data_IF_207410307789
#
_entry.id   IF_207410307789
#
_cell.length_a   1.000
_cell.length_b   1.000
_cell.length_c   1.000
_cell.angle_alpha   90.00
_cell.angle_beta   90.00
_cell.angle_gamma   90.00
#
_symmetry.space_group_name_H-M   'P 1'
#
loop_
_entity.id
_entity.type
_entity.pdbx_description
1 polymer ?
#
# COMPACT_ATOMS: atom_id res chain seq x y z
N UNK A 1 27.57 -25.73 -62.13
CA UNK A 1 27.27 -26.12 -61.20
C UNK A 1 27.93 -25.03 -60.21
N UNK A 2 26.84 -23.93 -59.65
CA UNK A 2 27.96 -22.96 -58.62
C UNK A 2 26.87 -23.01 -57.00
N UNK A 3 28.04 -22.76 -56.10
CA UNK A 3 27.59 -23.94 -54.95
C UNK A 3 26.37 -22.45 -54.35
N UNK A 4 25.55 -22.90 -53.67
CA UNK A 4 24.56 -22.07 -52.59
C UNK A 4 25.37 -22.02 -51.69
N UNK A 5 25.45 -20.49 -51.07
CA UNK A 5 26.14 -20.24 -50.06
C UNK A 5 25.10 -19.85 -48.94
N UNK A 6 24.89 -20.61 -47.85
CA UNK A 6 23.67 -20.53 -47.00
C UNK A 6 24.45 -19.34 -46.24
N UNK A 7 23.45 -18.17 -45.64
CA UNK A 7 23.85 -17.04 -44.58
C UNK A 7 23.33 -17.51 -43.64
N UNK A 8 24.33 -17.99 -42.26
CA UNK A 8 23.55 -17.91 -40.86
C UNK A 8 23.78 -16.69 -40.80
N UNK A 9 22.15 -16.27 -39.99
CA UNK A 9 22.39 -14.74 -39.06
C UNK A 9 21.79 -15.54 -37.91
N UNK A 10 22.67 -15.16 -37.02
CA UNK A 10 23.07 -15.52 -35.68
C UNK A 10 22.56 -13.94 -35.05
N UNK A 11 21.03 -14.11 -34.65
CA UNK A 11 20.54 -13.06 -33.84
C UNK A 11 20.82 -13.41 -32.54
N UNK A 12 21.75 -12.42 -32.27
CA UNK A 12 22.73 -12.33 -30.80
C UNK A 12 21.44 -11.37 -29.96
N UNK A 13 20.59 -12.44 -29.21
CA UNK A 13 19.60 -12.21 -28.21
C UNK A 13 20.48 -11.66 -26.74
N UNK A 14 20.33 -9.95 -26.89
CA UNK A 14 21.12 -9.63 -25.37
C UNK A 14 20.27 -9.34 -24.61
N UNK A 15 20.56 -10.01 -23.32
CA UNK A 15 19.37 -10.11 -22.23
C UNK A 15 19.34 -8.22 -21.67
N UNK A 16 17.70 -8.67 -21.93
CA UNK A 16 17.62 -7.11 -21.29
C UNK A 16 17.68 -7.05 -19.75
N UNK A 17 19.29 -6.25 -19.67
CA UNK A 17 19.39 -5.82 -18.33
C UNK A 17 17.48 -5.09 -17.77
N UNK A 18 17.26 -5.66 -16.88
CA UNK A 18 16.12 -5.11 -16.44
C UNK A 18 16.76 -4.13 -15.26
N UNK A 19 17.03 -2.94 -16.14
CA UNK A 19 16.97 -1.58 -15.13
C UNK A 19 16.31 -1.58 -13.68
N UNK A 20 16.65 -1.63 -12.87
CA UNK A 20 15.50 -0.83 -11.45
C UNK A 20 15.32 0.27 -11.61
N UNK A 21 14.08 0.60 -12.71
CA UNK A 21 13.72 1.82 -12.53
C UNK A 21 13.43 2.41 -10.95
N UNK A 22 13.96 3.54 -11.07
CA UNK A 22 13.87 4.45 -9.99
C UNK A 22 12.91 5.08 -10.33
N UNK A 23 11.57 5.23 -9.43
CA UNK A 23 10.54 6.20 -9.42
C UNK A 23 10.45 6.99 -8.46
N UNK A 24 10.44 8.30 -8.47
CA UNK A 24 9.68 9.52 -6.97
C UNK A 24 8.34 9.60 -6.93
N UNK A 25 7.54 8.10 -7.85
CA UNK A 25 6.59 8.24 -7.18
C UNK A 25 6.17 6.81 -5.65
N UNK A 26 6.94 6.15 -5.91
CA UNK A 26 7.14 5.02 -4.36
C UNK A 26 7.55 5.62 -3.00
N UNK A 27 6.48 5.23 -2.53
CA UNK A 27 6.15 5.60 -0.89
C UNK A 27 6.67 4.25 -0.33
N UNK A 28 6.67 4.16 1.58
CA UNK A 28 6.64 3.77 2.15
C UNK A 28 5.11 3.45 2.91
N UNK A 29 4.76 2.17 2.69
CA UNK A 29 3.34 1.87 3.91
C UNK A 29 4.27 1.39 5.18
N UNK A 30 4.49 1.73 5.99
CA UNK A 30 5.41 1.75 7.34
C UNK A 30 4.29 1.44 8.19
N UNK A 31 5.18 -0.32 8.31
CA UNK A 31 4.79 -0.98 9.54
C UNK A 31 5.72 -1.23 10.67
N UNK A 32 5.51 -0.22 11.69
CA UNK A 32 7.04 -0.56 12.84
C UNK A 32 6.93 -1.85 13.18
N UNK A 33 8.05 -2.37 13.67
CA UNK A 33 8.75 -3.50 14.42
C UNK A 33 9.25 -3.26 15.43
N UNK A 34 8.90 -3.70 16.65
CA UNK A 34 9.33 -3.76 17.94
C UNK A 34 10.86 -4.58 18.30
N UNK A 35 10.36 -5.92 17.69
CA UNK A 35 11.56 -6.72 17.76
C UNK A 35 12.74 -6.39 16.86
N UNK A 36 12.33 -5.79 15.86
CA UNK A 36 13.30 -5.79 15.01
C UNK A 36 13.69 -4.23 14.38
N UNK A 37 13.55 -3.63 15.14
CA UNK A 37 13.52 -1.95 14.78
C UNK A 37 14.83 -1.54 13.97
N UNK A 38 15.89 -1.91 14.03
CA UNK A 38 17.26 -1.89 13.14
C UNK A 38 16.68 -1.86 11.85
N UNK A 39 15.47 -2.35 10.90
CA UNK A 39 15.07 -2.94 9.90
C UNK A 39 15.04 -1.53 9.60
N UNK A 40 14.26 -0.39 10.11
CA UNK A 40 14.10 1.24 9.90
C UNK A 40 15.60 1.86 9.11
N UNK A 41 16.68 1.37 9.46
CA UNK A 41 18.01 1.83 8.56
C UNK A 41 17.79 1.51 7.23
N UNK A 42 17.15 0.46 6.68
CA UNK A 42 17.02 0.26 5.47
C UNK A 42 16.43 1.61 4.66
N UNK A 43 15.02 1.79 5.02
CA UNK A 43 14.14 2.76 5.11
C UNK A 43 14.58 4.24 4.51
N UNK A 44 15.78 4.37 5.57
CA UNK A 44 15.72 5.78 6.04
C UNK A 44 17.56 6.07 5.20
N UNK A 45 18.65 4.76 4.92
CA UNK A 45 19.33 5.12 3.96
C UNK A 45 19.11 5.98 2.63
N UNK A 46 20.16 7.52 2.81
CA UNK A 46 20.12 8.09 1.56
C UNK A 46 19.56 7.83 -0.26
N UNK A 47 20.21 6.94 -0.51
CA UNK A 47 20.26 5.88 -1.68
C UNK A 47 19.12 5.49 -2.37
N UNK A 48 17.50 5.74 -1.34
CA UNK A 48 16.55 4.81 -1.58
C UNK A 48 15.59 6.11 -2.63
N UNK A 49 15.07 5.67 -3.38
CA UNK A 49 13.78 6.09 -4.50
C UNK A 49 12.53 6.83 -3.70
N UNK A 50 12.61 6.23 -2.63
CA UNK A 50 11.04 6.60 -1.92
C UNK A 50 10.86 8.00 -1.61
N UNK A 51 10.18 8.85 -1.53
CA UNK A 51 9.86 10.44 -1.15
C UNK A 51 8.67 10.78 -0.44
N UNK A 52 7.79 9.64 0.05
CA UNK A 52 6.49 9.94 0.97
C UNK A 52 6.71 9.01 1.58
N UNK A 53 5.79 8.58 2.66
CA UNK A 53 5.68 7.56 3.97
C UNK A 53 4.04 7.77 4.58
N UNK A 54 3.07 7.09 4.86
CA UNK A 54 2.26 7.09 6.00
C UNK A 54 2.79 5.70 6.88
N UNK A 55 1.95 5.78 8.24
CA UNK A 55 2.13 4.79 9.03
C UNK A 55 0.76 4.62 9.56
N UNK A 56 -0.22 5.08 8.80
CA UNK A 56 -1.55 4.51 9.77
C UNK A 56 -2.35 5.59 10.87
N UNK A 57 -1.58 6.46 10.99
CA UNK A 57 -1.61 7.42 12.24
C UNK A 57 -1.66 8.54 12.12
N UNK A 58 -2.22 9.57 12.79
CA UNK A 58 -2.10 10.92 12.52
C UNK A 58 -0.44 11.80 12.51
N UNK A 59 0.26 11.03 13.22
CA UNK A 59 1.40 11.81 13.49
C UNK A 59 2.84 10.70 12.91
N UNK A 60 3.78 11.25 12.64
CA UNK A 60 4.97 11.24 11.81
C UNK A 60 5.80 9.88 13.25
N UNK A 61 6.29 8.55 12.63
CA UNK A 61 6.90 7.88 13.73
C UNK A 61 8.64 8.36 13.52
N UNK A 62 8.89 8.41 14.91
CA UNK A 62 9.99 8.63 14.93
C UNK A 62 11.39 7.94 14.78
N UNK A 63 11.16 7.10 14.20
CA UNK A 63 12.39 5.99 13.76
C UNK A 63 12.66 6.79 12.02
N UNK A 64 11.57 7.56 11.68
CA UNK A 64 11.94 8.00 10.43
C UNK A 64 12.11 9.31 10.03
N UNK A 65 12.54 10.32 10.98
CA UNK A 65 12.52 11.48 11.20
C UNK A 65 13.98 11.74 10.39
N UNK A 66 15.07 11.08 10.10
CA UNK A 66 16.13 11.62 9.42
C UNK A 66 16.11 11.06 7.99
N UNK A 67 15.13 10.27 7.63
CA UNK A 67 15.05 10.14 5.92
C UNK A 67 14.97 11.21 4.98
N UNK A 68 14.35 12.11 5.41
CA UNK A 68 13.82 12.97 4.18
C UNK A 68 12.50 12.69 3.43
N UNK A 69 12.17 11.23 4.15
CA UNK A 69 10.54 11.13 3.37
C UNK A 69 9.41 12.16 4.06
N UNK A 70 8.57 12.63 2.88
CA UNK A 70 7.17 13.56 3.56
C UNK A 70 6.10 12.50 4.11
N UNK A 71 6.06 12.87 5.57
CA UNK A 71 5.24 12.16 6.47
C UNK A 71 3.82 12.54 5.86
N UNK A 72 2.76 11.29 5.43
CA UNK A 72 1.20 11.80 4.93
C UNK A 72 0.50 10.97 6.29
N UNK A 73 -0.30 12.04 7.11
CA UNK A 73 -0.93 11.75 8.30
C UNK A 73 -2.25 11.19 7.33
N UNK A 74 -2.61 9.95 8.25
CA UNK A 74 -4.14 9.32 8.45
C UNK A 74 -5.20 9.25 8.89
N UNK A 75 -6.64 10.05 8.66
CA UNK A 75 -7.67 9.59 9.84
C UNK A 75 -7.83 7.88 9.54
N UNK A 76 -6.90 7.10 9.99
CA UNK A 76 -7.14 5.65 9.56
C UNK A 76 -9.23 5.20 10.61
N UNK A 77 -10.14 5.56 11.08
CA UNK A 77 -11.22 4.81 11.45
C UNK A 77 -12.35 6.73 12.52
N UNK A 78 -13.18 6.54 12.60
CA UNK A 78 -13.65 7.22 13.19
C UNK A 78 -15.05 6.72 14.20
N UNK A 79 -15.55 6.70 14.80
CA UNK A 79 -16.84 6.79 15.47
C UNK A 79 -17.93 7.70 15.84
N UNK A 80 -18.66 7.42 15.87
CA UNK A 80 -19.88 8.33 15.61
C UNK A 80 -19.83 9.07 17.33
N UNK A 81 -20.15 10.97 17.20
CA UNK A 81 -20.04 11.67 18.26
C UNK A 81 -18.65 11.99 18.71
N UNK A 82 -17.47 11.45 18.44
CA UNK A 82 -16.36 11.34 19.44
C UNK A 82 -15.38 11.82 18.49
N UNK A 83 -14.40 13.07 18.81
CA UNK A 83 -13.53 13.56 18.40
C UNK A 83 -12.40 13.01 18.27
N UNK A 84 -11.62 12.48 17.03
CA UNK A 84 -10.09 11.64 17.03
C UNK A 84 -8.80 12.05 17.46
N UNK A 85 -9.25 13.71 17.36
CA UNK A 85 -8.37 14.37 17.53
C UNK A 85 -7.21 15.06 16.13
N UNK A 86 -8.06 14.44 15.37
CA UNK A 86 -7.08 14.39 14.00
C UNK A 86 -6.44 15.62 12.97
N UNK A 87 -8.23 16.69 13.35
CA UNK A 87 -7.88 18.06 12.72
C UNK A 87 -6.45 18.40 14.09
N UNK A 88 -7.03 18.12 14.77
CA UNK A 88 -5.95 18.95 15.65
C UNK A 88 -4.46 18.49 15.78
N UNK A 89 -3.96 17.74 15.45
CA UNK A 89 -2.77 16.91 15.22
C UNK A 89 -2.38 17.62 14.11
N UNK A 90 -2.78 17.38 12.79
CA UNK A 90 -2.14 17.60 11.47
C UNK A 90 -1.91 19.44 11.60
N UNK A 91 -2.97 20.11 12.22
CA UNK A 91 -3.13 21.78 12.61
C UNK A 91 -1.51 21.65 13.36
N UNK A 92 -1.59 21.15 14.26
CA UNK A 92 -0.22 21.13 15.49
C UNK A 92 1.00 21.24 14.74
N UNK A 93 0.96 20.06 13.59
CA UNK A 93 2.45 19.65 12.84
C UNK A 93 2.63 21.06 11.70
N UNK A 94 1.28 21.77 11.27
CA UNK A 94 1.74 22.41 9.98
C UNK A 94 1.87 23.76 10.92
N UNK A 95 1.32 24.06 12.15
CA UNK A 95 1.81 25.54 12.94
C UNK A 95 3.10 25.00 13.22
N UNK A 96 3.97 24.06 13.88
CA UNK A 96 5.46 23.40 13.57
C UNK A 96 6.64 23.83 12.82
N UNK A 97 5.51 23.99 11.74
CA UNK A 97 6.43 24.20 10.25
C UNK A 97 6.59 22.97 9.43
N UNK A 98 5.80 22.06 9.84
CA UNK A 98 5.86 20.47 9.23
C UNK A 98 5.52 20.79 7.55
N UNK A 99 5.77 20.07 6.59
CA UNK A 99 5.82 20.07 5.01
C UNK A 99 4.48 19.09 4.58
N UNK A 100 3.49 19.36 5.87
CA UNK A 100 1.84 18.68 5.08
C UNK A 100 1.49 19.26 4.19
N UNK A 101 1.19 18.32 2.77
CA UNK A 101 0.50 18.84 1.78
C UNK A 101 -0.63 17.76 1.67
N UNK A 102 -0.81 16.69 1.83
CA UNK A 102 -1.57 15.37 1.99
C UNK A 102 -2.33 14.97 3.11
N UNK A 103 -3.27 14.49 3.08
CA UNK A 103 -3.78 13.24 4.16
C UNK A 103 -4.56 12.60 3.75
N UNK A 104 -4.23 11.35 4.14
CA UNK A 104 -5.14 10.01 3.80
C UNK A 104 -6.61 9.84 4.74
N UNK A 105 -7.94 9.81 4.23
CA UNK A 105 -9.14 9.17 4.30
C UNK A 105 -9.12 8.31 5.36
N UNK A 106 -10.10 7.52 5.47
CA UNK A 106 -10.47 6.13 6.20
C UNK A 106 -9.56 4.84 5.54
N UNK A 107 -9.67 4.25 6.30
CA UNK A 107 -8.64 3.00 6.10
C UNK A 107 -9.19 1.58 5.81
N UNK A 108 -10.05 1.20 5.08
CA UNK A 108 -11.27 0.05 4.31
C UNK A 108 -12.22 0.40 5.06
N UNK A 109 -12.73 1.19 5.65
CA UNK A 109 -14.08 1.61 6.23
C UNK A 109 -15.37 0.46 5.83
N UNK A 110 -15.37 0.28 4.22
CA UNK A 110 -16.22 -1.01 3.81
C UNK A 110 -15.22 -2.35 4.68
N UNK A 111 -14.21 -2.64 5.16
CA UNK A 111 -13.84 -3.93 5.69
C UNK A 111 -14.17 -3.96 7.32
N UNK A 112 -14.08 -5.40 7.47
CA UNK A 112 -14.36 -5.73 8.90
C UNK A 112 -13.05 -5.04 9.74
N UNK A 113 -12.91 -4.86 11.19
CA UNK A 113 -11.82 -4.58 12.28
C UNK A 113 -10.79 -6.21 12.23
N UNK A 114 -11.50 -7.05 12.22
CA UNK A 114 -10.78 -8.06 12.08
C UNK A 114 -9.77 -8.69 11.51
N UNK A 115 -10.01 -7.83 10.03
CA UNK A 115 -9.59 -8.19 8.94
C UNK A 115 -8.33 -6.70 8.51
N UNK A 116 -8.59 -5.99 9.29
CA UNK A 116 -7.50 -4.59 9.40
C UNK A 116 -8.28 -3.30 9.02
N UNK A 117 -9.84 -3.61 8.71
CA UNK A 117 -10.68 -2.34 8.16
C UNK A 117 -10.77 -1.47 9.23
N UNK A 118 -11.54 -0.63 8.82
CA UNK A 118 -11.91 0.76 10.05
C UNK A 118 -13.17 0.40 10.79
N UNK A 119 -14.20 -0.53 9.38
CA UNK A 119 -15.82 -1.06 9.73
C UNK A 119 -16.09 0.32 10.33
N UNK A 120 -16.30 1.18 9.24
CA UNK A 120 -17.55 2.18 9.39
C UNK A 120 -18.37 2.53 8.41
N UNK A 121 -19.47 2.54 9.23
CA UNK A 121 -20.81 2.86 8.70
C UNK A 121 -20.56 4.82 7.17
N UNK A 122 -20.84 4.58 6.14
CA UNK A 122 -20.82 5.55 5.25
C UNK A 122 -21.66 6.80 6.12
N UNK A 123 -22.67 6.49 6.62
CA UNK A 123 -23.24 8.05 7.31
C UNK A 123 -22.67 8.52 8.71
N UNK A 124 -21.45 7.84 9.48
CA UNK A 124 -20.46 7.82 10.45
C UNK A 124 -19.47 8.43 9.72
N UNK A 125 -18.76 7.56 8.77
CA UNK A 125 -17.80 8.30 8.05
C UNK A 125 -18.07 9.73 7.54
N UNK A 126 -19.03 10.23 6.99
CA UNK A 126 -19.23 11.24 6.66
C UNK A 126 -19.90 12.42 7.18
N UNK A 127 -20.00 12.27 8.77
CA UNK A 127 -19.86 13.29 10.12
C UNK A 127 -18.77 13.34 10.67
N UNK A 128 -17.56 12.39 10.42
CA UNK A 128 -16.66 12.76 10.95
C UNK A 128 -15.58 13.05 9.94
N UNK A 129 -15.84 12.99 8.51
CA UNK A 129 -14.74 13.88 7.50
C UNK A 129 -15.16 15.19 7.60
N UNK A 130 -16.38 15.64 7.27
CA UNK A 130 -16.73 16.90 7.88
C UNK A 130 -15.98 17.78 9.06
N UNK A 131 -16.26 17.13 10.53
CA UNK A 131 -15.86 17.09 11.44
C UNK A 131 -14.14 17.77 11.12
N UNK A 132 -13.30 16.42 10.62
CA UNK A 132 -11.85 16.56 10.56
C UNK A 132 -11.03 16.36 9.55
N UNK A 133 -11.48 16.24 8.72
CA UNK A 133 -10.72 16.37 7.46
C UNK A 133 -11.31 17.41 6.36
N UNK A 134 -12.46 18.02 6.53
CA UNK A 134 -12.98 19.33 5.57
C UNK A 134 -12.00 20.81 6.16
N UNK A 135 -11.88 20.96 7.35
CA UNK A 135 -11.25 21.95 7.88
C UNK A 135 -10.11 22.17 7.62
N UNK A 136 -8.93 21.03 7.11
CA UNK A 136 -7.83 20.94 6.89
C UNK A 136 -7.69 21.89 5.51
N UNK A 137 -8.86 21.95 4.63
CA UNK A 137 -8.82 22.28 3.30
C UNK A 137 -8.20 23.67 3.28
N UNK A 138 -8.97 24.52 4.24
CA UNK A 138 -8.55 25.77 4.35
C UNK A 138 -7.67 26.30 4.85
N UNK A 139 -6.03 25.05 5.42
CA UNK A 139 -4.81 25.18 5.21
C UNK A 139 -4.29 24.84 4.10
N UNK A 140 -4.85 24.69 3.44
CA UNK A 140 -3.99 24.63 1.80
C UNK A 140 -3.87 22.93 1.61
N UNK A 141 -4.50 22.27 2.98
CA UNK A 141 -3.97 20.23 3.15
C UNK A 141 -4.76 19.83 1.54
N UNK A 142 -4.21 19.08 0.97
CA UNK A 142 -5.25 18.01 0.06
C UNK A 142 -5.79 16.83 0.43
N UNK A 143 -6.96 16.13 0.27
CA UNK A 143 -7.27 15.31 0.78
C UNK A 143 -7.64 13.86 -0.18
N UNK A 144 -6.88 12.84 0.77
CA UNK A 144 -7.50 11.69 -0.39
C UNK A 144 -8.80 10.88 0.26
N UNK A 145 -9.98 10.44 -0.66
CA UNK A 145 -10.93 9.97 -0.30
C UNK A 145 -10.10 8.57 1.07
N UNK A 146 -11.78 7.94 1.08
CA UNK A 146 -11.26 6.83 2.30
C UNK A 146 -11.00 5.73 0.97
N UNK A 147 -9.91 5.17 1.43
CA UNK A 147 -9.03 4.01 0.82
C UNK A 147 -9.72 2.55 1.35
N UNK A 148 -10.56 2.68 0.07
CA UNK A 148 -11.44 1.03 0.39
C UNK A 148 -10.96 -0.24 -0.17
N UNK A 149 -11.29 -1.16 0.26
CA UNK A 149 -11.19 -2.36 -0.08
C UNK A 149 -11.00 -2.16 -1.59
N UNK A 150 -9.69 -3.19 -2.28
CA UNK A 150 -10.18 -3.28 -4.09
C UNK A 150 -11.52 -4.22 -4.64
N UNK A 151 -12.13 -4.09 -4.12
CA UNK A 151 -13.45 -5.15 -4.32
C UNK A 151 -15.08 -4.08 -4.52
N UNK A 152 -16.17 -4.43 -5.44
CA UNK A 152 -16.78 -4.04 -6.23
C UNK A 152 -17.87 -3.16 -4.29
N UNK A 153 -17.92 -4.37 -3.52
CA UNK A 153 -18.11 -3.56 -2.12
C UNK A 153 -17.72 -2.30 -1.82
N UNK A 154 -16.47 -2.27 -2.13
CA UNK A 154 -15.65 -0.81 -1.36
C UNK A 154 -16.03 0.16 -2.69
N UNK A 155 -16.26 0.38 -3.85
CA UNK A 155 -16.91 0.93 -4.62
C UNK A 155 -18.23 1.38 -4.66
N UNK A 156 -18.85 0.65 -4.36
CA UNK A 156 -20.26 0.86 -3.82
C UNK A 156 -20.57 1.89 -2.12
N UNK A 157 -19.71 1.42 -1.31
CA UNK A 157 -19.64 2.02 -0.12
C UNK A 157 -19.28 3.31 -0.33
N UNK A 158 -18.01 3.65 -1.29
CA UNK A 158 -17.92 4.87 -1.62
C UNK A 158 -18.62 6.01 -2.02
N UNK A 159 -19.45 5.48 -3.03
CA UNK A 159 -21.29 6.27 -3.45
C UNK A 159 -22.38 6.45 -2.41
N UNK A 160 -21.98 5.54 -1.43
CA UNK A 160 -23.20 5.80 -0.23
C UNK A 160 -22.47 7.05 0.59
N UNK A 161 -21.20 6.80 0.65
CA UNK A 161 -20.51 7.60 1.39
C UNK A 161 -20.76 9.22 1.16
N UNK A 162 -20.50 8.97 -0.32
CA UNK A 162 -20.52 10.14 -1.17
C UNK A 162 -21.92 10.91 -1.22
N UNK A 163 -22.96 10.11 -0.73
CA UNK A 163 -24.40 10.24 -1.02
C UNK A 163 -24.83 10.79 0.89
N UNK A 164 -24.10 10.68 1.81
CA UNK A 164 -24.45 10.76 3.09
C UNK A 164 -23.76 12.18 3.25
N UNK A 165 -22.80 12.10 2.53
CA UNK A 165 -21.80 13.95 2.69
C UNK A 165 -23.00 14.83 1.92
N UNK A 166 -23.85 14.53 1.17
CA UNK A 166 -24.73 15.74 0.77
C UNK A 166 -23.53 17.02 0.28
N UNK A 167 -22.51 17.13 -0.41
CA UNK A 167 -21.58 17.24 -0.81
C UNK A 167 -21.11 18.11 0.04
N UNK A 168 -20.92 17.87 1.20
CA UNK A 168 -20.04 18.17 2.47
C UNK A 168 -18.83 17.59 2.61
N UNK A 169 -18.30 16.54 1.37
CA UNK A 169 -16.90 15.93 1.47
C UNK A 169 -16.36 16.23 0.42
N UNK A 170 -15.27 16.67 -0.40
CA UNK A 170 -14.76 17.26 -1.01
C UNK A 170 -13.45 16.40 -0.86
N UNK A 171 -13.26 16.07 -2.05
CA UNK A 171 -11.86 15.02 -2.26
C UNK A 171 -10.68 15.41 -3.56
N UNK A 172 -9.36 15.31 -3.01
CA UNK A 172 -8.57 15.95 -4.02
C UNK A 172 -7.64 15.06 -4.89
N UNK A 173 -7.93 13.54 -4.26
CA UNK A 173 -6.96 12.41 -4.70
C UNK A 173 -8.07 11.48 -4.39
N UNK A 174 -7.65 10.13 -4.94
CA UNK A 174 -7.97 9.19 -4.57
C UNK A 174 -7.06 7.87 -4.16
N UNK A 175 -7.04 7.50 -2.75
CA UNK A 175 -6.17 6.36 -2.04
C UNK A 175 -7.29 4.91 -3.30
N UNK A 176 -6.41 4.14 -2.93
CA UNK A 176 -6.67 2.69 -4.28
C UNK A 176 -5.76 1.86 -3.00
N UNK A 177 -6.57 0.32 -2.66
CA UNK A 177 -6.46 -0.59 -2.49
C UNK A 177 -6.69 -1.83 -3.47
N UNK A 178 -5.60 -2.91 -3.55
CA UNK A 178 -5.83 -3.68 -4.47
C UNK A 178 -4.77 -5.43 -3.68
N UNK A 179 -5.47 -6.08 -3.45
CA UNK A 179 -4.52 -7.57 -3.28
C UNK A 179 -5.70 -8.57 -4.37
N UNK A 180 -4.68 -8.55 -4.87
CA UNK A 180 -4.71 -9.83 -6.30
C UNK A 180 -4.17 -9.80 -7.56
N UNK A 181 -4.68 -10.54 -8.58
CA UNK A 181 -3.72 -10.37 -9.60
C UNK A 181 -3.35 -9.41 -10.59
N UNK A 182 -2.52 -9.06 -10.87
CA UNK A 182 -2.05 -7.71 -12.38
C UNK A 182 -3.66 -7.46 -13.14
N UNK A 183 -4.37 -8.20 -14.05
CA UNK A 183 -5.38 -7.99 -14.84
C UNK A 183 -6.37 -7.32 -13.90
N UNK A 184 -6.63 -7.78 -12.59
CA UNK A 184 -7.90 -7.26 -11.73
C UNK A 184 -7.55 -5.44 -10.96
N UNK A 185 -6.26 -5.76 -10.68
CA UNK A 185 -5.67 -4.34 -10.76
C UNK A 185 -6.17 -2.85 -11.68
N UNK A 186 -5.11 -4.00 -12.62
CA UNK A 186 -5.44 -2.59 -13.78
C UNK A 186 -7.32 -2.05 -13.95
N UNK A 187 -7.95 -3.08 -14.23
CA UNK A 187 -9.18 -3.24 -14.33
C UNK A 187 -10.19 -2.27 -13.08
N UNK A 188 -9.39 -2.40 -12.14
CA UNK A 188 -10.15 -2.01 -10.80
C UNK A 188 -9.52 -0.01 -11.03
N UNK A 189 -8.45 0.23 -10.99
CA UNK A 189 -7.86 1.66 -11.44
C UNK A 189 -8.82 1.99 -12.50
N UNK A 190 -8.96 1.28 -13.62
CA UNK A 190 -9.95 1.77 -14.75
C UNK A 190 -11.14 2.17 -14.03
N UNK A 191 -11.74 1.66 -13.36
CA UNK A 191 -13.41 1.79 -12.59
C UNK A 191 -13.28 2.95 -11.87
N UNK A 192 -11.76 2.72 -10.93
CA UNK A 192 -11.80 3.96 -9.60
C UNK A 192 -11.55 5.58 -11.13
N UNK A 193 -10.57 5.19 -12.18
CA UNK A 193 -10.60 6.76 -12.76
C UNK A 193 -11.42 6.89 -13.29
N UNK A 194 -12.73 6.05 -13.73
CA UNK A 194 -14.39 6.30 -14.57
C UNK A 194 -15.20 7.79 -13.52
N UNK A 195 -14.63 6.53 -12.30
CA UNK A 195 -15.68 7.20 -11.21
C UNK A 195 -15.26 8.31 -10.93
N UNK A 196 -13.90 8.80 -10.34
CA UNK A 196 -13.15 9.99 -10.25
C UNK A 196 -12.81 10.77 -11.42
N UNK A 197 -13.22 11.49 -12.15
CA UNK A 197 -12.35 11.91 -13.48
C UNK A 197 -11.54 12.98 -12.97
N UNK A 198 -10.84 13.54 -13.33
CA UNK A 198 -9.59 14.29 -13.52
C UNK A 198 -9.06 14.53 -11.70
N UNK A 199 -9.33 13.37 -10.97
CA UNK A 199 -8.28 12.97 -9.76
C UNK A 199 -6.87 12.18 -9.81
N UNK A 200 -6.40 12.58 -9.54
CA UNK A 200 -5.11 11.20 -8.98
C UNK A 200 -5.33 10.96 -8.42
N UNK A 201 -5.15 9.37 -8.88
CA UNK A 201 -5.01 8.28 -8.08
C UNK A 201 -3.68 7.38 -7.33
N UNK A 202 -3.66 7.69 -6.08
CA UNK A 202 -2.29 6.96 -4.89
C UNK A 202 -2.81 5.58 -5.09
N UNK A 203 -1.74 4.81 -5.30
CA UNK A 203 -2.09 3.30 -4.82
C UNK A 203 -1.54 3.18 -3.28
N UNK A 204 -2.38 2.87 -2.35
CA UNK A 204 -1.60 3.06 -1.03
C UNK A 204 -1.26 1.94 -0.25
N UNK A 205 -1.78 0.87 -1.14
CA UNK A 205 -1.72 -0.65 -0.43
C UNK A 205 -1.61 -1.26 -1.82
N UNK A 206 -0.69 -2.10 -2.09
CA UNK A 206 -1.12 -3.45 -3.00
C UNK A 206 0.05 -4.63 -2.90
N UNK A 207 -0.37 -5.42 -3.14
CA UNK A 207 0.37 -6.93 -3.13
C UNK A 207 -0.77 -7.83 -3.74
N UNK A 208 -0.10 -9.35 -3.93
CA UNK A 208 -0.51 -10.86 -4.44
C UNK A 208 -0.32 -11.34 -3.21
N UNK A 209 -1.61 -11.84 -3.11
CA UNK A 209 -1.77 -12.24 -1.39
C UNK A 209 -1.26 -14.12 -1.94
N UNK A 210 -0.66 -14.55 -0.53
CA UNK A 210 -0.44 -15.93 -0.81
C UNK A 210 -0.39 -16.85 -2.33
N UNK A 211 0.38 -16.15 -3.26
CA UNK A 211 0.76 -16.55 -4.33
C UNK A 211 2.56 -17.11 -4.12
N UNK A 212 2.75 -17.88 -5.26
CA UNK A 212 3.88 -18.46 -5.32
C UNK A 212 5.19 -17.37 -5.87
N UNK A 213 6.71 -17.86 -5.52
CA UNK A 213 7.70 -16.37 -5.57
C UNK A 213 7.46 -15.97 -7.27
N UNK A 214 7.83 -16.50 -8.04
CA UNK A 214 8.02 -16.04 -9.40
C UNK A 214 6.64 -15.40 -9.89
N UNK A 215 5.26 -15.83 -9.54
CA UNK A 215 4.10 -15.38 -9.71
C UNK A 215 4.16 -13.65 -9.15
N UNK A 216 4.46 -13.88 -7.64
CA UNK A 216 4.17 -12.19 -6.86
C UNK A 216 5.63 -11.35 -7.52
N UNK A 217 6.66 -12.01 -7.71
CA UNK A 217 7.93 -11.20 -8.32
C UNK A 217 7.41 -10.92 -9.90
N UNK A 218 6.47 -11.11 -10.59
CA UNK A 218 6.23 -11.21 -12.07
C UNK A 218 5.30 -10.25 -11.77
N UNK A 219 3.74 -10.29 -10.62
CA UNK A 219 3.22 -9.40 -10.56
C UNK A 219 3.47 -8.00 -9.87
N UNK A 220 4.75 -8.04 -9.26
CA UNK A 220 5.62 -6.69 -8.69
C UNK A 220 6.38 -6.13 -10.28
N UNK A 221 6.85 -6.90 -11.05
CA UNK A 221 7.43 -5.81 -11.78
C UNK A 221 6.50 -5.32 -12.98
N UNK A 222 5.74 -6.28 -13.18
CA UNK A 222 4.12 -5.85 -14.30
C UNK A 222 3.55 -4.50 -13.31
N UNK A 223 3.30 -4.63 -12.35
CA UNK A 223 2.79 -3.69 -11.30
C UNK A 223 3.23 -2.07 -11.13
N UNK A 224 4.58 -2.66 -10.71
CA UNK A 224 5.99 -0.68 -10.97
C UNK A 224 5.96 -0.45 -11.96
N UNK A 225 6.41 -1.32 -13.37
CA UNK A 225 6.19 -0.98 -14.76
C UNK A 225 5.07 -0.02 -14.91
N UNK A 226 3.66 -0.54 -14.63
CA UNK A 226 2.29 -0.19 -15.19
C UNK A 226 2.36 1.27 -14.55
N UNK A 227 2.34 1.48 -13.02
CA UNK A 227 2.21 2.84 -12.42
C UNK A 227 3.00 3.94 -12.37
N UNK A 228 4.29 3.39 -13.53
CA UNK A 228 5.63 4.66 -13.77
C UNK A 228 4.85 5.03 -14.92
N UNK A 229 4.39 4.40 -15.64
CA UNK A 229 3.86 5.05 -17.04
C UNK A 229 2.49 5.75 -16.90
N UNK A 230 1.40 5.86 -15.63
CA UNK A 230 0.35 6.14 -15.94
C UNK A 230 0.28 7.47 -15.12
N UNK A 231 0.31 8.77 -15.87
CA UNK A 231 0.27 9.89 -15.38
C UNK A 231 -0.45 10.33 -13.99
N UNK A 232 -1.57 9.65 -14.40
CA UNK A 232 -3.05 9.57 -13.14
C UNK A 232 -2.17 9.00 -12.30
N UNK A 233 -1.74 8.19 -12.01
CA UNK A 233 -1.17 7.68 -10.66
C UNK A 233 0.17 8.07 -10.19
N UNK A 234 0.19 9.23 -9.35
CA UNK A 234 0.69 9.95 -8.72
C UNK A 234 2.24 8.99 -7.60
N UNK A 235 1.16 8.38 -7.37
CA UNK A 235 2.21 7.75 -5.80
C UNK A 235 1.49 6.19 -5.39
N UNK A 236 2.85 5.45 -5.35
CA UNK A 236 1.97 3.89 -4.84
C UNK A 236 2.95 3.74 -3.82
N UNK A 237 2.34 2.55 -2.49
CA UNK A 237 3.17 2.05 -1.75
C UNK A 237 2.92 0.26 -1.81
N UNK A 238 3.99 -0.37 -2.26
CA UNK A 238 3.68 -2.09 -2.20
C UNK A 238 3.09 -2.50 -0.48
N UNK A 239 2.65 -3.00 -0.39
CA UNK A 239 2.48 -3.56 1.09
C UNK A 239 3.32 -4.30 1.27
N UNK A 240 4.25 -4.56 2.16
CA UNK A 240 5.38 -5.32 2.41
C UNK A 240 6.83 -4.94 3.06
N UNK A 241 6.42 -3.92 3.62
CA UNK A 241 7.96 -3.01 4.83
C UNK A 241 8.03 -3.70 5.89
N UNK A 242 8.08 -4.96 5.63
CA UNK A 242 8.18 -6.15 6.98
C UNK A 242 9.03 -7.23 6.65
N UNK A 243 9.31 -8.01 7.53
CA UNK A 243 10.04 -9.25 7.34
C UNK A 243 8.87 -10.40 6.97
N UNK A 244 9.24 -11.70 6.28
CA UNK A 244 8.21 -12.49 5.55
C UNK A 244 7.68 -13.48 6.57
N UNK A 245 7.86 -13.66 7.96
CA UNK A 245 7.52 -14.42 8.80
C UNK A 245 6.35 -13.11 9.60
N UNK A 246 6.38 -12.17 9.17
CA UNK A 246 5.04 -11.01 10.01
C UNK A 246 4.33 -10.89 8.94
N UNK A 247 4.72 -11.27 7.82
CA UNK A 247 3.30 -10.73 6.73
C UNK A 247 1.99 -11.77 6.59
N UNK A 248 1.07 -11.20 7.17
CA UNK A 248 -0.49 -11.54 6.49
C UNK A 248 -0.88 -11.92 5.43
N UNK A 249 -0.12 -11.42 4.47
CA UNK A 249 -1.14 -11.94 2.75
C UNK A 249 0.26 -12.85 2.27
N UNK A 250 1.07 -13.55 2.84
CA UNK A 250 2.04 -14.78 2.36
C UNK A 250 3.24 -14.08 2.48
N UNK A 251 4.16 -14.78 2.79
CA UNK A 251 5.77 -14.34 2.62
C UNK A 251 6.37 -13.55 1.57
N UNK A 252 6.29 -14.04 0.10
CA UNK A 252 6.27 -13.69 -0.93
C UNK A 252 6.29 -12.50 -1.14
N UNK A 253 5.75 -11.81 -0.73
CA UNK A 253 5.50 -10.30 -0.99
C UNK A 253 6.46 -9.43 -0.01
N UNK A 254 6.94 -9.99 0.91
CA UNK A 254 7.92 -9.32 1.81
C UNK A 254 8.96 -8.64 1.15
N UNK A 255 9.09 -7.18 1.75
CA UNK A 255 10.63 -6.84 0.60
C UNK A 255 12.06 -7.58 1.97
N UNK A 256 11.57 -7.84 2.98
CA UNK A 256 12.69 -8.46 3.65
C UNK A 256 12.11 -10.07 3.94
N UNK A 257 13.42 -10.67 4.20
CA UNK A 257 13.13 -12.32 4.47
C UNK A 257 13.55 -12.11 6.26
N UNK A 258 13.52 -13.09 6.64
CA UNK A 258 12.88 -13.99 7.82
C UNK A 258 14.03 -13.35 8.79
N UNK A 259 15.45 -12.90 8.33
CA UNK A 259 16.88 -12.78 8.48
C UNK A 259 16.62 -10.85 8.74
N UNK A 260 16.29 -10.67 7.85
CA UNK A 260 15.88 -8.90 7.91
C UNK A 260 17.12 -8.35 6.57
N UNK A 261 17.22 -9.54 5.86
CA UNK A 261 18.03 -9.08 4.46
C UNK A 261 17.07 -8.86 3.47
N UNK A 262 17.40 -7.92 2.19
CA UNK A 262 16.59 -7.11 1.55
C UNK A 262 15.97 -8.48 0.45
N UNK A 263 14.66 -9.04 0.08
CA UNK A 263 14.50 -9.86 -0.75
C UNK A 263 14.15 -9.20 -2.39
N UNK A 264 14.39 -10.27 -3.29
CA UNK A 264 14.90 -9.26 -4.50
C UNK A 264 13.48 -7.77 -4.64
N UNK A 265 12.42 -8.29 -4.39
CA UNK A 265 11.13 -7.57 -4.31
C UNK A 265 11.81 -6.29 -3.63
N UNK A 266 12.36 -6.32 -2.36
CA UNK A 266 12.54 -4.86 -1.33
C UNK A 266 13.94 -3.99 -2.08
N UNK A 267 14.81 -5.07 -2.46
CA UNK A 267 15.79 -4.29 -3.08
C UNK A 267 15.44 -3.82 -4.48
N UNK A 268 14.67 -4.21 -5.29
CA UNK A 268 14.04 -3.45 -6.98
C UNK A 268 13.19 -2.15 -5.89
N UNK A 269 12.60 -2.45 -5.20
CA UNK A 269 11.54 -1.64 -4.49
C UNK A 269 12.58 -0.32 -4.40
N UNK A 270 13.26 -0.33 -3.63
CA UNK A 270 14.65 0.66 -3.31
C UNK A 270 15.87 1.04 -4.26
N UNK A 271 14.97 0.29 -5.33
CA UNK A 271 16.00 0.70 -6.68
C UNK A 271 17.11 -0.23 -6.58
N UNK A 272 17.58 -0.86 -6.15
CA UNK A 272 18.76 -2.21 -6.04
C UNK A 272 18.74 -2.74 -7.25
N UNK A 273 19.92 -3.99 -7.43
CA UNK A 273 19.24 -4.87 -8.36
C UNK A 273 18.61 -6.60 -7.17
N UNK A 274 18.47 -7.64 -8.13
CA UNK A 274 18.09 -8.97 -7.52
C UNK A 274 19.24 -9.28 -6.39
N UNK A 275 19.23 -9.49 -5.31
CA UNK A 275 19.35 -10.18 -4.30
C UNK A 275 19.81 -11.37 -4.06
N UNK A 276 18.96 -12.14 -4.43
CA UNK A 276 18.40 -13.72 -4.80
C UNK A 276 18.41 -14.18 -3.24
N UNK A 277 17.39 -13.13 -2.25
CA UNK A 277 17.77 -13.96 -0.76
C UNK A 277 15.92 -14.02 -0.75
N UNK A 278 15.42 -15.43 -0.59
CA UNK A 278 14.43 -15.91 -0.62
C UNK A 278 13.51 -15.70 0.48
N UNK A 279 12.10 -15.21 0.42
CA UNK A 279 11.54 -15.28 1.59
C UNK A 279 10.80 -16.38 2.19
N UNK A 280 11.32 -16.51 3.36
CA UNK A 280 11.31 -17.59 4.37
C UNK A 280 9.86 -17.58 5.26
N UNK A 281 9.58 -18.67 5.46
CA UNK A 281 8.57 -18.26 5.92
C UNK A 281 9.17 -19.08 7.63
N UNK A 282 8.51 -18.33 8.45
CA UNK A 282 9.34 -18.98 9.89
C UNK A 282 8.79 -20.52 9.78
N UNK A 283 10.02 -21.09 9.42
CA UNK A 283 9.36 -22.83 9.49
C UNK A 283 10.44 -23.24 11.32
N UNK A 284 9.58 -23.30 11.90
CA UNK A 284 10.48 -23.85 13.30
C UNK A 284 11.26 -23.11 14.14
N UNK A 285 10.53 -22.36 15.04
CA UNK A 285 10.41 -22.39 16.44
C UNK A 285 9.40 -22.65 17.57
N UNK A 286 9.20 -23.80 17.83
CA UNK A 286 8.07 -23.85 18.72
C UNK A 286 9.38 -23.16 19.94
N UNK A 287 8.61 -22.64 20.29
CA UNK A 287 9.08 -21.54 21.95
C UNK A 287 7.93 -20.81 22.20
N UNK A 288 7.05 -21.30 23.29
CA UNK A 288 5.56 -20.52 23.84
C UNK A 288 6.20 -19.03 24.49
N UNK A 289 5.81 -17.83 24.10
CA UNK A 289 5.58 -17.12 24.46
C UNK A 289 4.18 -16.47 24.12
N UNK A 290 3.09 -16.01 24.72
CA UNK A 290 1.67 -15.81 24.49
C UNK A 290 1.93 -14.13 24.17
N UNK A 291 2.05 -13.54 22.53
CA UNK A 291 1.42 -12.04 22.81
C UNK A 291 0.25 -11.88 22.88
N UNK A 292 -0.75 -10.92 23.67
CA UNK A 292 -1.50 -10.63 23.68
C UNK A 292 -1.97 -9.26 22.73
N UNK A 293 -2.82 -9.77 21.80
CA UNK A 293 -3.32 -8.37 21.10
C UNK A 293 -3.55 -8.63 19.16
N UNK A 294 -4.35 -8.30 19.08
CA UNK A 294 -5.31 -8.84 17.56
C UNK A 294 -5.23 -10.35 17.13
N UNK A 295 -6.54 -10.55 17.10
CA UNK A 295 -7.53 -11.71 17.31
C UNK A 295 -7.48 -11.86 15.70
N UNK A 296 -7.14 -13.29 15.13
CA UNK A 296 -7.25 -13.55 14.02
C UNK A 296 -8.02 -15.02 14.41
N UNK A 297 -9.09 -15.06 13.92
CA UNK A 297 -9.75 -16.29 13.84
C UNK A 297 -9.80 -17.03 12.25
N UNK A 298 -9.16 -17.52 12.00
CA UNK A 298 -9.43 -18.14 10.35
C UNK A 298 -10.95 -19.02 10.79
N UNK A 299 -11.28 -19.02 10.14
CA UNK A 299 -12.70 -20.00 9.51
C UNK A 299 -12.42 -20.39 8.57
N UNK A 300 -11.71 -22.12 8.15
CA UNK A 300 -11.70 -22.95 6.95
C UNK A 300 -13.13 -23.17 6.60
N UNK A 301 -13.40 -22.76 5.85
CA UNK A 301 -14.84 -23.44 4.73
C UNK A 301 -14.32 -24.56 4.22
N UNK A 302 -14.06 -25.83 4.50
CA UNK A 302 -13.95 -26.86 3.80
C UNK A 302 -15.51 -27.51 3.42
N UNK A 303 -15.51 -27.84 1.71
CA UNK A 303 -16.61 -28.19 1.25
C UNK A 303 -17.06 -29.38 1.20
N UNK A 304 -18.02 -29.79 1.36
CA UNK A 304 -18.78 -31.35 1.51
C UNK A 304 -19.65 -31.67 0.59
N UNK A 305 -18.20 -32.25 -0.66
CA UNK A 305 -19.64 -32.99 -1.66
C UNK A 305 -19.46 -34.50 -1.13
N UNK A 306 -21.01 -35.23 -1.04
CA UNK A 306 -21.64 -36.35 -1.48
C UNK A 306 -22.71 -36.60 -1.37
N UNK A 307 -23.41 -37.28 -2.59
CA UNK A 307 -24.59 -38.49 -2.70
C UNK A 307 -25.45 -38.34 -1.74
N UNK A 308 -26.83 -38.21 -2.20
CA UNK A 308 -28.52 -38.89 -2.38
C UNK A 308 -29.20 -37.62 -2.86
#
# INVERSE_FOLDING_TARGET
MLPATLLTIVISSSPLLVHATSSTKRGLCYVPSDEHASDDDLWTASSTPLTWYYNYQSTPSSALSSSGLTFVPMLWGATDGVDSGFYSAVKAQLDAGEAISHVLGFNEPDGESDTGGSDMPAAVAARAWQAELEPLRALGVKLGAPAVTGSPGGLEWLDAFFEACDGGCAVDFVPVHWYGNFEGLASHLGQVRERFENKSIWVTEYNLPDAELDETQEFYNMSAEYFDRLDYVTHYSLFGAFRSDDSNVGPNGAMLDSDGDLTDIGSWYLGGAATGNEPDSASAKLGAAAFAGWGVLLVAVAGAWSLL
#
